data_IF_185026534586
#
_entry.id   IF_185026534586
#
_cell.length_a   1.000
_cell.length_b   1.000
_cell.length_c   1.000
_cell.angle_alpha   90.00
_cell.angle_beta   90.00
_cell.angle_gamma   90.00
#
_symmetry.space_group_name_H-M   'P 1'
#
loop_
_entity.id
_entity.type
_entity.pdbx_description
1 polymer ?
#
# COMPACT_ATOMS: atom_id res chain seq x y z
N UNK A 1 7.33 16.93 -3.50
CA UNK A 1 7.31 16.15 -2.15
C UNK A 1 7.48 15.09 -2.72
N UNK A 2 8.32 14.24 -1.43
CA UNK A 2 8.24 12.50 -1.58
C UNK A 2 7.19 11.74 -1.08
N UNK A 3 6.00 10.98 -2.03
CA UNK A 3 5.03 10.41 -1.58
C UNK A 3 5.31 8.83 -1.47
N UNK A 4 5.43 8.18 -0.10
CA UNK A 4 5.98 6.71 -0.19
C UNK A 4 3.75 5.74 -0.38
N UNK A 5 3.95 5.10 -1.13
CA UNK A 5 2.59 4.43 -1.42
C UNK A 5 2.88 3.30 -1.20
N UNK A 6 2.28 2.83 -0.15
CA UNK A 6 2.02 1.16 0.12
C UNK A 6 1.05 0.40 -0.67
N UNK A 7 1.91 -0.02 -1.77
CA UNK A 7 1.19 -1.05 -2.60
C UNK A 7 1.01 -2.72 -2.76
N UNK A 8 1.02 -2.93 -1.37
CA UNK A 8 1.58 -4.45 -1.17
C UNK A 8 0.38 -5.08 -1.09
N UNK A 9 -0.67 -4.40 -1.47
CA UNK A 9 -2.43 -5.00 -1.73
C UNK A 9 -2.08 -5.66 -3.50
N UNK A 10 -1.34 -5.19 -4.43
CA UNK A 10 -1.07 -5.42 -5.90
C UNK A 10 -0.97 -7.28 -5.83
N UNK A 11 -1.16 -7.47 -6.74
CA UNK A 11 -0.68 -8.90 -7.39
C UNK A 11 -0.94 -9.35 -8.48
N UNK A 12 -0.48 -10.18 -9.23
CA UNK A 12 0.03 -10.43 -10.61
C UNK A 12 -1.43 -10.82 -11.23
N UNK A 13 -2.50 -10.98 -10.69
CA UNK A 13 -4.07 -11.11 -11.46
C UNK A 13 -4.85 -10.32 -10.16
N UNK A 14 -4.77 -8.87 -10.54
CA UNK A 14 -5.54 -7.61 -9.45
C UNK A 14 -6.98 -8.16 -9.55
N UNK A 15 -7.81 -7.75 -8.39
CA UNK A 15 -8.71 -7.33 -8.01
C UNK A 15 -9.15 -6.05 -7.81
N UNK A 16 -10.36 -5.47 -7.24
CA UNK A 16 -11.09 -4.45 -7.16
C UNK A 16 -10.47 -3.71 -6.58
N UNK A 17 -9.24 -4.22 -5.67
CA UNK A 17 -8.54 -3.06 -4.32
C UNK A 17 -7.26 -2.68 -5.26
N UNK A 18 -6.50 -4.11 -6.31
CA UNK A 18 -5.37 -3.73 -6.93
C UNK A 18 -5.82 -2.91 -8.19
N UNK A 19 -6.73 -2.84 -8.58
CA UNK A 19 -7.17 -2.07 -10.18
C UNK A 19 -7.19 -0.91 -9.55
N UNK A 20 -7.72 -0.45 -7.90
CA UNK A 20 -8.26 0.79 -7.58
C UNK A 20 -6.72 1.01 -7.11
N UNK A 21 -5.51 0.51 -6.79
CA UNK A 21 -4.59 1.29 -6.79
C UNK A 21 -3.17 1.31 -7.66
N UNK A 22 -3.82 0.37 -8.69
CA UNK A 22 -3.01 0.79 -10.12
C UNK A 22 -3.53 2.06 -10.74
N UNK A 23 -4.91 1.99 -10.83
CA UNK A 23 -5.06 3.64 -11.59
C UNK A 23 -4.79 4.95 -10.71
N UNK A 24 -4.83 4.44 -9.71
CA UNK A 24 -4.46 5.77 -8.67
C UNK A 24 -3.32 6.44 -8.63
N UNK A 25 -2.35 4.88 -8.77
CA UNK A 25 -1.12 5.08 -9.31
C UNK A 25 -0.72 5.73 -10.49
N UNK A 26 -1.14 5.26 -11.47
CA UNK A 26 -0.68 5.80 -13.22
C UNK A 26 -1.00 7.01 -13.16
N UNK A 27 -2.65 8.00 -12.44
CA UNK A 27 -2.92 9.19 -12.53
C UNK A 27 -1.70 9.93 -11.56
N UNK A 28 -1.66 9.03 -10.11
CA UNK A 28 -0.71 10.46 -9.58
C UNK A 28 0.61 10.60 -10.21
N UNK A 29 0.92 9.50 -11.11
CA UNK A 29 2.18 9.98 -11.80
C UNK A 29 2.18 10.24 -13.00
N UNK A 30 0.36 10.81 -13.77
CA UNK A 30 0.80 12.00 -14.83
C UNK A 30 0.30 12.97 -14.21
N UNK A 31 -0.32 13.21 -13.21
CA UNK A 31 -0.70 14.77 -12.54
C UNK A 31 0.92 15.60 -11.49
N UNK A 32 1.52 14.80 -11.22
CA UNK A 32 2.47 15.53 -10.16
C UNK A 32 3.29 16.34 -10.91
N UNK A 33 3.84 17.33 -10.06
CA UNK A 33 4.73 18.54 -10.64
C UNK A 33 6.12 17.99 -10.71
N UNK A 34 6.87 18.05 -11.96
CA UNK A 34 8.27 17.41 -11.80
C UNK A 34 9.56 17.71 -10.31
N UNK A 35 8.75 18.59 -9.36
CA UNK A 35 9.41 18.80 -8.16
C UNK A 35 8.64 17.22 -7.09
N UNK A 36 8.01 16.69 -7.58
CA UNK A 36 6.98 15.60 -6.79
C UNK A 36 7.41 14.67 -7.34
N UNK A 37 8.00 13.74 -6.24
CA UNK A 37 8.42 12.12 -6.29
C UNK A 37 7.76 11.17 -5.76
N UNK A 38 7.13 9.88 -6.73
CA UNK A 38 6.37 8.97 -6.06
C UNK A 38 7.49 7.55 -5.76
N UNK A 39 7.40 7.21 -4.78
CA UNK A 39 8.02 5.54 -4.18
C UNK A 39 7.10 4.62 -4.03
N UNK A 40 7.30 3.52 -4.78
CA UNK A 40 5.49 2.73 -4.85
C UNK A 40 6.34 1.55 -4.69
N UNK A 41 5.72 0.78 -3.60
CA UNK A 41 6.23 -0.45 -2.53
C UNK A 41 5.12 -1.71 -3.09
N UNK A 42 6.05 -2.48 -3.76
CA UNK A 42 4.83 -3.74 -4.30
C UNK A 42 5.99 -5.05 -4.29
N UNK A 43 5.20 -5.88 -4.45
CA UNK A 43 5.69 -7.13 -5.25
C UNK A 43 5.67 -7.20 -6.29
N UNK A 44 5.43 -6.31 -7.22
CA UNK A 44 4.97 -6.75 -8.71
C UNK A 44 5.18 -5.05 -9.36
N UNK A 45 6.85 -4.71 -9.44
CA UNK A 45 7.38 -4.04 -10.36
C UNK A 45 6.92 -3.52 -11.51
N UNK A 46 6.40 -4.36 -12.34
CA UNK A 46 6.19 -4.89 -13.80
C UNK A 46 5.26 -3.97 -14.29
N UNK A 47 4.10 -3.41 -13.23
CA UNK A 47 3.16 -2.66 -13.57
C UNK A 47 3.40 -0.89 -13.42
N UNK A 48 4.59 -0.88 -13.64
CA UNK A 48 5.38 0.42 -13.48
C UNK A 48 6.30 0.84 -13.86
N UNK A 49 6.78 -0.11 -14.98
CA UNK A 49 8.00 -0.27 -15.56
C UNK A 49 8.23 1.05 -16.37
N UNK A 50 7.11 1.59 -17.25
CA UNK A 50 6.98 2.88 -17.77
C UNK A 50 6.83 4.03 -17.43
N UNK A 51 6.60 3.83 -15.88
CA UNK A 51 6.70 5.03 -15.67
C UNK A 51 7.75 5.88 -15.06
N UNK A 52 7.87 7.02 -14.71
CA UNK A 52 8.80 8.14 -14.07
C UNK A 52 8.70 8.26 -12.32
N UNK A 53 8.85 6.87 -11.87
CA UNK A 53 8.96 6.59 -10.73
C UNK A 53 9.77 5.81 -9.97
N UNK A 54 10.10 6.19 -8.30
CA UNK A 54 10.87 4.85 -7.99
C UNK A 54 10.24 3.53 -7.68
N UNK A 55 10.82 2.22 -8.26
CA UNK A 55 9.66 1.23 -7.02
C UNK A 55 10.76 0.25 -6.45
N UNK A 56 9.76 -0.06 -5.32
CA UNK A 56 10.84 -0.60 -4.38
C UNK A 56 10.16 -2.06 -4.03
N UNK A 57 11.05 -3.47 -4.86
CA UNK A 57 10.48 -4.72 -4.52
C UNK A 57 10.44 -5.38 -3.11
N UNK A 58 9.18 -5.66 -2.77
CA UNK A 58 8.89 -5.98 -1.32
C UNK A 58 8.83 -7.89 -2.02
N UNK A 59 8.10 -8.49 -0.99
CA UNK A 59 8.55 -9.57 -0.64
C UNK A 59 7.00 -10.49 -1.56
N UNK A 60 7.14 -11.13 -2.63
CA UNK A 60 5.69 -11.64 -2.77
C UNK A 60 4.86 -12.28 -2.04
N UNK A 61 4.92 -12.35 -0.28
CA UNK A 61 4.24 -13.52 0.44
C UNK A 61 3.29 -12.27 0.44
N UNK A 62 3.46 -10.91 0.68
CA UNK A 62 2.53 -9.96 0.96
C UNK A 62 0.81 -10.43 0.06
N UNK A 63 1.08 -11.00 -1.34
CA UNK A 63 0.22 -10.87 -2.63
C UNK A 63 -0.91 -11.52 -1.97
N UNK A 64 -1.99 -11.21 -2.55
CA UNK A 64 -3.15 -11.46 -2.28
C UNK A 64 -3.71 -12.91 -2.39
N UNK A 65 -3.16 -13.11 -3.89
CA UNK A 65 -3.20 -14.82 -3.64
C UNK A 65 -2.87 -15.92 -2.73
N UNK A 66 -2.26 -15.39 -1.34
CA UNK A 66 -1.59 -16.14 -0.84
C UNK A 66 -2.69 -16.63 0.28
N UNK A 67 -3.82 -15.63 0.38
CA UNK A 67 -5.06 -15.91 0.84
C UNK A 67 -4.88 -15.16 2.51
N UNK A 68 -5.48 -15.61 3.23
CA UNK A 68 -5.80 -15.08 4.82
C UNK A 68 -3.80 -14.94 4.95
N UNK A 69 -3.16 -15.49 4.89
CA UNK A 69 -2.14 -15.40 5.49
C UNK A 69 -1.50 -13.56 5.09
N UNK A 70 -1.30 -14.27 3.32
CA UNK A 70 -0.94 -12.66 2.97
C UNK A 70 -1.32 -11.27 3.62
N UNK A 71 -2.88 -11.35 4.26
CA UNK A 71 -3.06 -10.25 5.26
C UNK A 71 -2.36 -9.72 6.08
N UNK A 72 -1.99 -10.94 6.97
CA UNK A 72 -1.20 -11.19 7.67
C UNK A 72 0.29 -10.28 8.02
N UNK A 73 1.20 -10.71 7.24
CA UNK A 73 1.90 -10.60 6.54
C UNK A 73 2.25 -9.15 6.26
N UNK A 74 1.59 -8.94 5.14
CA UNK A 74 1.14 -7.12 5.14
C UNK A 74 0.90 -6.23 6.19
N UNK A 75 0.24 -6.91 7.00
CA UNK A 75 -0.02 -6.20 8.19
C UNK A 75 0.85 -5.71 8.72
N UNK A 76 1.74 -6.67 9.27
CA UNK A 76 3.07 -6.86 9.91
C UNK A 76 4.10 -6.19 8.94
N UNK A 77 4.59 -5.89 7.65
CA UNK A 77 5.09 -5.83 7.11
C UNK A 77 5.08 -4.13 6.73
N UNK A 78 4.02 -3.91 6.82
CA UNK A 78 3.24 -2.36 6.77
C UNK A 78 3.87 -1.67 8.12
N UNK A 79 3.73 -2.34 9.52
CA UNK A 79 4.19 -1.83 10.97
C UNK A 79 5.48 -1.68 10.43
N UNK A 80 6.30 -2.73 10.66
CA UNK A 80 7.61 -2.84 10.62
C UNK A 80 8.62 -2.54 9.72
N UNK A 81 8.74 -3.16 8.63
CA UNK A 81 9.64 -3.09 7.35
C UNK A 81 9.14 -1.80 6.32
N UNK A 82 8.10 -1.33 6.50
CA UNK A 82 6.90 -0.27 5.74
C UNK A 82 7.95 1.14 6.30
N UNK A 83 8.08 1.40 7.37
CA UNK A 83 8.74 2.73 7.81
C UNK A 83 10.24 2.63 7.62
N UNK A 84 10.95 1.29 7.55
CA UNK A 84 12.56 1.63 7.75
C UNK A 84 12.90 1.81 6.15
N UNK A 85 11.81 1.27 5.38
CA UNK A 85 12.44 1.95 4.23
C UNK A 85 11.66 3.20 3.54
N UNK A 86 10.60 3.65 4.29
CA UNK A 86 9.99 4.64 3.99
C UNK A 86 10.92 6.01 4.25
N UNK A 87 11.76 6.03 5.40
CA UNK A 87 12.59 6.93 6.02
C UNK A 87 13.79 6.32 5.60
N UNK A 88 14.29 5.58 5.20
CA UNK A 88 15.68 5.58 4.21
C UNK A 88 16.02 6.20 3.01
N UNK A 89 14.29 6.01 2.01
CA UNK A 89 13.94 6.11 0.65
C UNK A 89 13.25 8.01 1.02
N UNK A 90 13.19 8.39 2.43
CA UNK A 90 12.96 10.15 2.89
C UNK A 90 11.93 10.49 2.11
N UNK A 91 11.16 9.77 2.22
CA UNK A 91 9.68 9.98 1.89
C UNK A 91 9.11 10.64 3.01
N UNK A 92 7.83 12.17 2.59
CA UNK A 92 7.47 12.85 3.14
C UNK A 92 6.01 13.03 3.79
N UNK A 93 5.25 12.22 3.22
CA UNK A 93 3.98 11.64 3.10
C UNK A 93 3.83 10.05 2.72
N UNK A 94 3.21 9.35 3.84
CA UNK A 94 2.75 7.85 3.35
C UNK A 94 1.13 7.45 2.56
N UNK A 95 1.04 7.10 1.91
CA UNK A 95 0.20 6.78 0.87
C UNK A 95 -0.08 5.71 1.49
N UNK A 96 -1.62 4.93 1.88
CA UNK A 96 -1.54 3.65 1.72
C UNK A 96 -3.14 3.56 0.82
N UNK A 97 -3.20 2.75 -0.11
CA UNK A 97 -4.31 2.66 -1.06
C UNK A 97 -5.29 1.60 -0.66
N UNK A 98 -5.13 1.17 1.15
CA UNK A 98 -6.02 0.74 1.56
C UNK A 98 -6.27 0.99 2.86
N UNK A 99 -6.87 0.60 4.36
CA UNK A 99 -7.10 1.09 5.41
C UNK A 99 -5.77 0.49 6.63
N UNK A 100 -5.13 0.11 6.36
CA UNK A 100 -3.76 -0.16 6.97
C UNK A 100 -2.69 0.66 6.89
N UNK A 101 -2.60 1.71 8.08
CA UNK A 101 -1.61 2.63 7.92
C UNK A 101 -0.84 2.22 9.28
N UNK A 102 0.43 2.55 9.79
CA UNK A 102 1.51 2.25 10.38
C UNK A 102 1.45 3.31 11.82
N UNK A 103 1.45 2.45 12.64
CA UNK A 103 1.34 2.93 13.89
C UNK A 103 2.48 3.96 14.47
N UNK A 104 3.52 3.65 13.82
CA UNK A 104 4.94 4.15 14.71
C UNK A 104 5.37 5.15 13.73
N UNK A 105 5.02 5.54 12.24
CA UNK A 105 5.17 6.75 11.39
C UNK A 105 5.00 7.65 12.32
N UNK A 106 5.32 8.38 12.28
CA UNK A 106 5.38 10.11 12.97
C UNK A 106 4.88 11.32 11.67
N UNK A 107 5.50 10.43 10.42
CA UNK A 107 5.04 11.27 9.52
C UNK A 107 3.35 11.54 9.22
N UNK A 108 3.28 12.19 8.00
CA UNK A 108 1.56 12.52 7.38
C UNK A 108 1.08 11.26 7.06
N UNK A 109 0.04 10.45 6.97
CA UNK A 109 -0.31 8.88 6.36
C UNK A 109 -1.66 9.90 5.94
N UNK A 110 -2.20 9.29 4.80
CA UNK A 110 -3.09 9.03 3.79
C UNK A 110 -3.22 7.73 3.57
N UNK A 111 -4.65 7.87 4.33
CA UNK A 111 -5.45 6.15 3.98
C UNK A 111 -6.92 5.63 3.33
N UNK A 112 -6.45 4.99 2.48
CA UNK A 112 -8.44 4.43 1.90
C UNK A 112 -8.94 3.36 2.33
N UNK A 113 -9.97 3.67 2.84
CA UNK A 113 -11.04 3.30 3.54
C UNK A 113 -12.12 2.72 2.77
N UNK A 114 -12.20 1.50 1.69
CA UNK A 114 -12.83 1.19 0.78
C UNK A 114 -14.24 0.61 1.51
N UNK A 115 -14.11 -0.11 2.55
CA UNK A 115 -15.79 -0.08 3.00
C UNK A 115 -15.43 0.04 4.89
N UNK A 116 -16.92 -0.25 5.48
CA UNK A 116 -16.68 -0.08 6.77
C UNK A 116 -17.47 -1.54 7.89
N UNK A 117 -17.40 -2.68 6.90
CA UNK A 117 -18.45 -3.80 7.28
C UNK A 117 -17.60 -4.20 8.64
N UNK A 118 -15.99 -4.26 8.46
CA UNK A 118 -15.74 -4.90 9.61
C UNK A 118 -16.06 -4.57 10.90
N UNK A 119 -16.05 -3.25 10.74
CA UNK A 119 -16.42 -2.18 12.10
C UNK A 119 -18.05 -2.31 12.53
N UNK A 120 -19.20 -2.54 11.27
CA UNK A 120 -20.39 -2.48 11.96
C UNK A 120 -20.34 -4.06 12.05
N UNK A 121 -20.04 -5.04 11.41
CA UNK A 121 -20.31 -6.43 11.31
C UNK A 121 -19.06 -7.37 12.54
N UNK A 122 -18.40 -7.08 13.47
CA UNK A 122 -17.28 -7.75 13.52
C UNK A 122 -17.50 -9.32 13.84
N UNK A 123 -18.24 -9.62 14.44
CA UNK A 123 -18.82 -11.01 14.26
C UNK A 123 -18.47 -11.78 12.90
N UNK A 124 -18.86 -11.38 11.95
CA UNK A 124 -19.00 -11.87 10.27
C UNK A 124 -17.52 -11.39 9.74
N UNK A 125 -16.73 -10.18 10.39
CA UNK A 125 -15.82 -10.34 9.66
C UNK A 125 -14.29 -10.49 10.86
N UNK A 126 -14.29 -10.68 11.52
CA UNK A 126 -13.20 -11.32 12.81
C UNK A 126 -12.15 -10.66 12.64
N UNK A 127 -11.54 -11.36 11.01
CA UNK A 127 -9.71 -10.98 11.19
C UNK A 127 -9.73 -9.70 10.42
N UNK A 128 -10.97 -9.46 9.66
CA UNK A 128 -10.92 -8.47 8.98
C UNK A 128 -10.97 -6.80 10.26
N UNK A 129 -11.74 -7.35 11.49
CA UNK A 129 -11.88 -6.32 12.30
C UNK A 129 -11.04 -6.29 13.52
N UNK A 130 -10.47 -7.13 13.61
CA UNK A 130 -9.02 -7.53 13.98
C UNK A 130 -8.07 -6.36 13.55
N UNK A 131 -7.51 -6.58 12.65
CA UNK A 131 -6.67 -5.85 11.76
C UNK A 131 -6.99 -4.29 10.74
N UNK A 132 -8.21 -3.79 11.22
CA UNK A 132 -8.33 -2.83 10.76
C UNK A 132 -7.74 -1.56 11.62
#
# INVERSE_FOLDING_TARGET
MKIGINATILDDKPTGLGIFTLNIINQLADILDEKDELVIYTSIPSYFENLNVTVRKVTDSVQPKNGKKAGLIRFLWTQFMFPILFYRDKCDIMYSTTHHGNLFLTNKQVLTIHDLLPIKFPNQYMLQNLLF
#
